data_IF_497754750782
#
_entry.id   IF_497754750782
#
_cell.length_a   1.000
_cell.length_b   1.000
_cell.length_c   1.000
_cell.angle_alpha   90.00
_cell.angle_beta   90.00
_cell.angle_gamma   90.00
#
_symmetry.space_group_name_H-M   'P 1'
#
loop_
_entity.id
_entity.type
_entity.pdbx_description
1 polymer ?
#
# COMPACT_ATOMS: atom_id res chain seq x y z
N UNK A 1 -14.45 22.32 -22.76
CA UNK A 1 -13.31 21.89 -22.12
C UNK A 1 -13.58 22.25 -20.38
N UNK A 2 -14.26 21.11 -19.56
CA UNK A 2 -14.41 21.15 -18.39
C UNK A 2 -13.60 21.05 -17.63
N UNK A 3 -13.33 21.74 -16.81
CA UNK A 3 -12.53 22.07 -15.58
C UNK A 3 -12.40 20.84 -15.15
N UNK A 4 -11.52 19.58 -15.33
CA UNK A 4 -11.59 18.62 -14.20
C UNK A 4 -11.09 19.43 -12.93
N UNK A 5 -12.08 19.36 -11.69
CA UNK A 5 -11.79 20.20 -10.44
C UNK A 5 -10.74 18.28 -9.64
N UNK A 6 -9.82 19.01 -9.64
CA UNK A 6 -9.16 17.74 -8.89
C UNK A 6 -9.81 17.74 -7.32
N UNK A 7 -10.58 16.98 -7.27
CA UNK A 7 -11.03 16.41 -6.42
C UNK A 7 -10.13 16.63 -4.69
N UNK A 8 -10.26 18.25 -4.16
CA UNK A 8 -9.34 18.50 -3.02
C UNK A 8 -9.70 17.83 -1.45
N UNK A 9 -10.15 16.63 -1.66
CA UNK A 9 -10.18 15.91 -0.54
C UNK A 9 -9.08 14.91 -0.35
N UNK A 10 -7.97 14.71 -1.04
CA UNK A 10 -6.80 13.45 -1.40
C UNK A 10 -5.68 14.01 0.08
N UNK A 11 -6.63 13.40 1.32
CA UNK A 11 -5.69 13.76 2.24
C UNK A 11 -4.01 13.87 1.73
N UNK A 12 -3.88 15.14 2.17
CA UNK A 12 -2.33 16.27 1.89
C UNK A 12 -1.16 15.07 2.69
N UNK A 13 -1.46 14.04 3.58
CA UNK A 13 -0.16 13.17 4.47
C UNK A 13 -0.81 11.47 4.61
N UNK A 14 -1.12 11.02 3.88
CA UNK A 14 -0.62 9.74 3.57
C UNK A 14 0.28 9.61 4.14
N UNK A 15 0.32 8.67 5.32
CA UNK A 15 1.62 7.90 5.99
C UNK A 15 1.36 6.36 5.34
N UNK A 16 2.71 6.66 4.19
CA UNK A 16 3.12 5.41 3.71
C UNK A 16 4.03 4.50 4.53
N UNK A 17 4.20 4.95 5.77
CA UNK A 17 4.57 3.62 6.63
C UNK A 17 3.63 3.05 6.79
N UNK A 18 2.26 3.21 6.89
CA UNK A 18 1.29 2.56 7.39
C UNK A 18 0.29 1.58 6.44
N UNK A 19 0.23 0.33 6.49
CA UNK A 19 -0.69 -0.26 5.81
C UNK A 19 -2.06 0.25 5.29
N UNK A 20 -2.11 0.83 3.80
CA UNK A 20 -3.45 0.96 3.06
C UNK A 20 -4.57 0.08 3.94
N UNK A 21 -4.24 -0.77 4.08
CA UNK A 21 -6.09 -1.25 4.60
C UNK A 21 -6.62 -1.12 6.26
N UNK A 22 -5.17 -1.59 6.90
CA UNK A 22 -5.79 -1.80 8.57
C UNK A 22 -4.67 -0.73 9.46
N UNK A 23 -4.19 0.75 8.60
CA UNK A 23 -3.37 1.36 9.49
C UNK A 23 -2.19 0.76 10.43
N UNK A 24 -2.10 -0.32 10.04
CA UNK A 24 -0.42 -0.95 10.75
C UNK A 24 0.91 -0.96 10.30
N UNK A 25 1.91 -1.24 10.73
CA UNK A 25 3.48 -1.20 10.37
C UNK A 25 3.16 -1.78 8.03
N UNK A 26 3.55 -1.10 7.78
CA UNK A 26 3.82 -2.49 6.37
C UNK A 26 4.90 -2.37 6.27
N UNK A 27 6.30 -2.12 6.57
CA UNK A 27 7.33 -2.23 6.58
C UNK A 27 7.87 -2.22 4.76
N UNK A 28 7.73 -1.07 4.66
CA UNK A 28 8.00 -0.52 3.17
C UNK A 28 9.50 0.17 3.15
N UNK A 29 10.76 -0.88 2.57
CA UNK A 29 11.71 -0.56 2.43
C UNK A 29 11.82 0.80 1.63
N UNK A 30 11.01 1.09 0.49
CA UNK A 30 11.13 2.30 -0.25
C UNK A 30 10.93 3.54 0.81
N UNK A 31 9.76 3.28 1.66
CA UNK A 31 9.94 4.28 2.77
C UNK A 31 11.42 4.84 3.70
N UNK A 32 11.40 3.54 4.25
CA UNK A 32 12.34 3.46 5.32
C UNK A 32 13.74 4.13 4.47
N UNK A 33 14.32 3.73 2.88
CA UNK A 33 15.06 4.38 2.67
C UNK A 33 15.18 5.76 2.35
N UNK A 34 13.64 6.34 2.16
CA UNK A 34 13.37 7.62 1.92
C UNK A 34 13.46 8.65 3.48
N UNK A 35 13.33 7.85 4.16
CA UNK A 35 14.03 8.28 5.79
C UNK A 35 15.61 8.34 6.03
N UNK A 36 16.14 8.10 5.12
CA UNK A 36 17.43 7.72 4.96
C UNK A 36 18.00 6.41 5.79
N UNK A 37 17.38 5.96 5.98
CA UNK A 37 17.77 4.15 6.63
C UNK A 37 18.56 3.65 5.46
N UNK A 38 19.90 3.19 5.86
CA UNK A 38 20.45 2.06 4.81
C UNK A 38 20.26 0.78 5.21
N UNK A 39 19.17 -0.04 3.96
CA UNK A 39 18.58 -1.49 4.12
C UNK A 39 18.97 -1.37 2.67
N UNK A 40 19.40 -3.02 2.54
CA UNK A 40 20.18 -3.52 1.66
C UNK A 40 19.34 -4.15 1.07
N UNK A 41 18.37 -4.84 1.69
CA UNK A 41 17.24 -5.81 1.37
C UNK A 41 16.84 -5.16 0.01
N UNK A 42 15.95 -6.38 -0.58
CA UNK A 42 14.99 -5.88 -1.57
C UNK A 42 13.64 -5.31 -0.63
N UNK A 43 12.85 -5.05 -0.87
CA UNK A 43 11.34 -4.67 -0.55
C UNK A 43 10.75 -6.30 -0.26
N UNK A 44 10.14 -6.07 1.02
CA UNK A 44 9.70 -7.52 0.79
C UNK A 44 8.51 -8.47 0.18
N UNK A 45 7.75 -6.88 -0.54
CA UNK A 45 6.55 -7.40 -1.33
C UNK A 45 6.89 -7.69 -2.64
N UNK A 46 7.94 -7.86 -2.68
CA UNK A 46 8.40 -8.24 -4.79
C UNK A 46 8.38 -9.62 -4.52
N UNK A 47 9.12 -9.87 -3.69
CA UNK A 47 8.90 -11.46 -3.13
C UNK A 47 7.34 -12.02 -3.09
N UNK A 48 6.38 -11.85 -3.12
CA UNK A 48 4.75 -12.08 -2.99
C UNK A 48 3.82 -11.69 -4.30
N UNK A 49 2.93 -12.71 -4.36
CA UNK A 49 1.82 -12.55 -5.43
C UNK A 49 0.81 -12.18 -4.25
N UNK A 50 0.09 -10.75 -5.23
CA UNK A 50 -0.78 -9.58 -4.80
C UNK A 50 -2.40 -10.37 -5.44
N UNK A 51 -3.50 -10.88 -5.06
CA UNK A 51 -4.27 -11.13 -5.19
C UNK A 51 -5.21 -9.74 -5.81
N UNK A 52 -5.82 -9.82 -6.89
CA UNK A 52 -6.37 -9.07 -7.81
C UNK A 52 -7.47 -8.06 -6.65
N UNK A 53 -7.81 -9.11 -6.29
CA UNK A 53 -9.35 -8.66 -5.04
C UNK A 53 -8.48 -7.54 -3.85
N UNK A 54 -7.26 -7.58 -3.56
CA UNK A 54 -6.24 -6.91 -2.44
C UNK A 54 -5.85 -5.86 -3.37
N UNK A 55 -5.54 -5.75 -4.47
CA UNK A 55 -5.20 -4.40 -5.40
C UNK A 55 -6.12 -4.13 -5.61
N UNK A 56 -7.35 -4.25 -5.82
CA UNK A 56 -8.66 -3.36 -6.07
C UNK A 56 -9.33 -2.66 -4.72
N UNK A 57 -9.14 -3.58 -3.49
CA UNK A 57 -9.65 -2.77 -2.05
C UNK A 57 -8.73 -1.94 -1.39
N UNK A 58 -7.01 -1.88 -1.93
CA UNK A 58 -6.24 -1.02 -1.87
C UNK A 58 -6.00 0.01 -2.82
N UNK A 59 -6.11 0.35 -4.12
CA UNK A 59 -6.63 1.17 -4.89
C UNK A 59 -7.89 2.12 -4.52
N UNK A 60 -9.04 1.84 -4.32
CA UNK A 60 -10.15 2.20 -3.68
C UNK A 60 -9.69 2.86 -2.58
N UNK A 61 -8.49 3.01 -1.86
CA UNK A 61 -8.68 3.44 -0.20
C UNK A 61 -7.60 4.79 -0.78
N UNK A 62 -6.72 4.26 -1.59
CA UNK A 62 -5.63 5.48 -2.12
C UNK A 62 -4.97 5.98 -3.25
N UNK A 63 -5.45 5.10 -4.10
CA UNK A 63 -4.48 5.25 -5.34
C UNK A 63 -3.56 4.41 -5.83
N UNK A 64 -3.59 3.10 -4.82
CA UNK A 64 -2.09 2.66 -4.54
C UNK A 64 -1.22 3.18 -3.84
N UNK A 65 -0.86 4.13 -3.37
CA UNK A 65 -0.13 5.38 -2.96
C UNK A 65 0.72 4.64 -1.60
N UNK A 66 0.41 3.76 -0.95
CA UNK A 66 0.89 2.99 0.12
C UNK A 66 1.14 1.20 -0.59
N UNK A 67 2.31 1.23 0.62
CA UNK A 67 1.83 -0.42 0.65
C UNK A 67 0.96 -0.75 1.49
N UNK A 68 1.14 -2.04 1.29
CA UNK A 68 0.01 -3.14 2.21
C UNK A 68 1.08 -4.31 3.03
N UNK A 69 0.59 -4.04 4.07
CA UNK A 69 1.25 -5.42 5.11
C UNK A 69 0.98 -6.77 5.32
N UNK A 70 2.15 -7.80 5.81
CA UNK A 70 2.24 -9.16 4.96
C UNK A 70 0.99 -9.57 5.65
N UNK A 71 -0.10 -9.40 7.16
CA UNK A 71 -0.76 -9.45 7.70
C UNK A 71 -2.01 -9.86 6.55
N UNK A 72 -2.18 -8.31 6.00
CA UNK A 72 -3.18 -8.28 5.30
C UNK A 72 -3.03 -8.77 3.74
N UNK A 73 -2.32 -8.76 3.25
CA UNK A 73 -2.00 -9.73 2.06
C UNK A 73 -2.19 -11.08 2.55
N UNK A 74 -2.14 -12.16 3.41
CA UNK A 74 -2.39 -13.38 4.03
C UNK A 74 -3.75 -13.47 4.08
N UNK A 75 -4.34 -12.46 4.79
CA UNK A 75 -5.71 -12.69 5.08
C UNK A 75 -6.27 -12.61 3.45
N UNK A 76 -6.06 -11.30 2.52
CA UNK A 76 -6.73 -12.01 1.45
C UNK A 76 -6.30 -12.71 0.73
N UNK A 77 -4.87 -13.64 0.68
CA UNK A 77 -4.73 -14.89 -0.01
C UNK A 77 -6.05 -16.19 0.56
N UNK A 78 -6.24 -16.20 1.58
CA UNK A 78 -6.85 -17.18 2.08
C UNK A 78 -8.36 -16.47 1.46
N UNK A 79 -8.85 -15.52 1.51
CA UNK A 79 -10.23 -14.98 0.78
C UNK A 79 -10.32 -15.49 -0.43
N UNK A 80 -9.29 -15.00 -1.42
CA UNK A 80 -9.04 -15.78 -2.55
C UNK A 80 -9.25 -17.18 -3.38
N UNK A 81 -8.93 -18.08 -2.28
CA UNK A 81 -8.88 -19.23 -2.61
C UNK A 81 -9.68 -20.35 -2.04
N UNK A 82 -10.68 -19.27 -1.25
CA UNK A 82 -12.18 -19.72 -0.90
C UNK A 82 -13.35 -19.62 -2.18
#
# INVERSE_FOLDING_TARGET
MSPRTIDLDVDLNLDRSRCVLCGGPNACVMERRARGETVEEPCWCVARVFPASVKAKANERDGGASCLCERCLDAAAVEEGR
#
